data_IF_251354269015
#
_entry.id   IF_251354269015
#
_cell.length_a   1.000
_cell.length_b   1.000
_cell.length_c   1.000
_cell.angle_alpha   90.00
_cell.angle_beta   90.00
_cell.angle_gamma   90.00
#
_symmetry.space_group_name_H-M   'P 1'
#
loop_
_entity.id
_entity.type
_entity.pdbx_description
1 polymer ?
#
# COMPACT_ATOMS: atom_id res chain seq x y z
N UNK A 1 -6.15 -2.51 8.50
CA UNK A 1 -4.91 -2.01 8.43
C UNK A 1 -4.05 -2.55 8.00
N UNK A 2 -2.76 -2.22 7.03
CA UNK A 2 -1.39 -2.99 6.68
C UNK A 2 -0.57 -2.49 7.35
N UNK A 3 0.14 -3.64 8.11
CA UNK A 3 1.68 -2.98 8.53
C UNK A 3 2.35 -1.66 8.26
N UNK A 4 2.24 -1.63 6.52
CA UNK A 4 3.17 -0.73 6.08
C UNK A 4 2.40 0.51 5.81
N UNK A 5 0.83 0.81 5.96
CA UNK A 5 -0.05 2.21 6.32
C UNK A 5 0.17 1.85 7.67
N UNK A 6 -0.04 1.16 8.27
CA UNK A 6 0.12 1.86 9.78
C UNK A 6 1.41 2.03 10.05
N UNK A 7 2.71 1.73 9.50
CA UNK A 7 3.87 2.35 9.59
C UNK A 7 4.15 4.21 9.20
N UNK A 8 3.45 4.21 8.20
CA UNK A 8 3.14 5.65 7.53
C UNK A 8 2.78 6.11 8.19
N UNK A 9 1.13 6.12 8.86
CA UNK A 9 0.68 6.59 9.82
C UNK A 9 1.08 6.93 10.74
N UNK A 10 1.60 6.05 11.58
CA UNK A 10 1.91 6.65 13.13
C UNK A 10 3.52 7.41 12.97
N UNK A 11 4.41 7.19 11.86
CA UNK A 11 5.64 8.53 11.93
C UNK A 11 5.02 9.47 11.22
N UNK A 12 3.71 9.69 10.88
CA UNK A 12 3.00 11.10 10.79
C UNK A 12 2.78 12.29 12.10
N UNK A 13 3.22 11.74 13.06
CA UNK A 13 3.10 11.83 14.19
C UNK A 13 4.28 12.28 15.37
N UNK A 14 4.48 13.37 15.75
CA UNK A 14 5.67 13.86 16.38
C UNK A 14 5.72 13.57 17.78
N UNK A 15 4.44 13.88 18.50
CA UNK A 15 4.15 14.28 20.08
C UNK A 15 3.64 13.05 19.86
N UNK A 16 4.52 12.29 21.35
CA UNK A 16 4.03 10.81 22.06
C UNK A 16 3.10 10.26 22.10
N UNK A 17 1.76 11.74 23.41
CA UNK A 17 0.20 11.63 22.99
C UNK A 17 -0.23 10.75 22.30
N UNK A 18 -0.03 11.86 20.71
CA UNK A 18 -1.17 11.42 19.55
C UNK A 18 -0.80 10.80 19.02
N UNK A 19 0.96 10.29 19.34
CA UNK A 19 1.19 8.69 18.45
C UNK A 19 0.44 7.72 19.16
N UNK A 20 0.07 7.99 20.68
CA UNK A 20 -0.62 6.68 20.85
C UNK A 20 -2.06 7.01 20.88
N UNK A 21 -2.60 7.99 20.95
CA UNK A 21 -3.98 7.58 20.47
C UNK A 21 -4.51 7.11 19.42
N UNK A 22 -3.80 7.84 18.18
CA UNK A 22 -3.76 7.20 16.76
C UNK A 22 -3.53 5.58 16.60
N UNK A 23 -2.28 4.94 17.87
CA UNK A 23 -1.99 3.87 17.57
C UNK A 23 -3.39 3.28 18.08
N UNK A 24 -4.33 3.41 19.27
CA UNK A 24 -4.92 2.44 20.04
C UNK A 24 -6.19 2.66 18.79
N UNK A 25 -6.56 3.57 18.46
CA UNK A 25 -7.74 3.94 17.53
C UNK A 25 -7.25 2.89 16.04
N UNK A 26 -6.13 2.92 15.75
CA UNK A 26 -5.83 1.77 14.69
C UNK A 26 -5.89 0.31 14.86
N UNK A 27 -5.53 -0.12 15.92
CA UNK A 27 -5.52 -1.19 16.53
C UNK A 27 -7.05 -1.63 16.83
N UNK A 28 -7.67 -1.02 17.15
CA UNK A 28 -9.46 -1.08 16.76
C UNK A 28 -9.99 -2.51 14.88
N UNK A 29 -8.92 -1.84 14.51
CA UNK A 29 -9.07 -2.43 12.74
C UNK A 29 -8.44 -3.81 12.61
N UNK A 30 -8.73 -4.55 11.83
CA UNK A 30 -8.34 -5.80 11.21
C UNK A 30 -7.22 -5.30 10.83
N UNK A 31 -6.22 -6.13 11.27
CA UNK A 31 -4.48 -5.77 10.97
C UNK A 31 -4.11 -7.29 9.66
N UNK A 32 -3.71 -6.96 8.76
CA UNK A 32 -3.14 -7.69 7.69
C UNK A 32 -1.45 -7.33 7.76
N UNK A 33 -0.86 -8.44 7.60
CA UNK A 33 0.56 -8.23 7.18
C UNK A 33 0.71 -8.22 5.21
N UNK A 34 1.26 -7.44 5.12
CA UNK A 34 1.52 -7.22 3.64
C UNK A 34 3.28 -7.83 3.36
N UNK A 35 4.08 -7.40 4.33
CA UNK A 35 5.13 -7.79 4.32
C UNK A 35 5.85 -9.05 4.10
N UNK A 36 7.07 -9.71 3.44
CA UNK A 36 7.03 -10.86 3.01
C UNK A 36 7.84 -10.99 1.45
N UNK A 37 8.74 -12.16 1.06
CA UNK A 37 9.42 -12.22 0.26
C UNK A 37 8.56 -12.52 -1.05
N UNK A 38 7.47 -13.20 -0.77
CA UNK A 38 6.69 -13.38 -1.99
C UNK A 38 5.52 -11.75 -2.64
N UNK A 39 5.09 -11.33 -1.67
CA UNK A 39 4.65 -9.59 -1.99
C UNK A 39 5.73 -8.73 -2.18
N UNK A 40 7.24 -9.00 -1.97
CA UNK A 40 8.36 -8.19 -2.32
C UNK A 40 8.82 -8.43 -3.83
N UNK A 41 8.97 -9.64 -4.25
CA UNK A 41 8.93 -10.81 -5.61
C UNK A 41 7.58 -9.76 -6.31
N UNK A 42 6.72 -9.84 -6.25
CA UNK A 42 5.68 -9.77 -6.73
C UNK A 42 5.24 -8.28 -7.07
N UNK A 43 6.09 -7.09 -6.11
CA UNK A 43 5.84 -6.07 -6.39
C UNK A 43 6.92 -5.68 -6.80
N UNK A 44 7.90 -5.97 -6.62
CA UNK A 44 9.34 -5.57 -7.98
C UNK A 44 8.70 -5.79 -9.45
N UNK A 45 8.28 -7.11 -9.38
CA UNK A 45 8.12 -7.34 -10.88
C UNK A 45 6.47 -6.11 -11.29
N UNK A 46 6.13 -6.47 -10.86
CA UNK A 46 4.91 -4.85 -10.96
C UNK A 46 5.37 -3.98 -11.07
N UNK A 47 6.29 -3.07 -10.44
CA UNK A 47 6.91 -1.86 -10.28
C UNK A 47 8.19 -2.06 -11.88
N UNK A 48 8.83 -3.00 -11.89
CA UNK A 48 9.70 -3.22 -13.30
C UNK A 48 8.59 -3.69 -14.58
N UNK A 49 7.40 -4.39 -14.25
CA UNK A 49 6.57 -4.05 -15.43
C UNK A 49 6.20 -2.58 -16.17
N UNK A 50 5.63 -1.97 -15.32
CA UNK A 50 5.64 -0.38 -15.51
C UNK A 50 6.09 0.26 -15.71
N UNK A 51 7.77 0.28 -15.61
CA UNK A 51 8.82 0.95 -15.46
C UNK A 51 8.97 0.86 -17.04
N UNK A 52 9.29 -0.70 -17.70
CA UNK A 52 8.94 -1.01 -19.58
C UNK A 52 8.14 -0.29 -20.32
N UNK A 53 7.26 0.17 -19.35
CA UNK A 53 6.09 1.30 -20.60
C UNK A 53 6.53 2.37 -20.37
N UNK A 54 6.91 3.01 -19.61
CA UNK A 54 7.71 4.45 -19.14
C UNK A 54 7.05 4.92 -18.10
N UNK A 55 6.25 4.18 -17.05
CA UNK A 55 5.69 4.56 -16.08
C UNK A 55 6.41 4.32 -14.70
N UNK A 56 7.13 5.95 -13.82
CA UNK A 56 8.04 5.12 -13.04
C UNK A 56 6.42 5.43 -11.20
N UNK A 57 6.64 4.39 -10.71
CA UNK A 57 5.85 4.76 -9.44
C UNK A 57 6.92 5.51 -8.41
N UNK A 58 6.23 6.40 -7.54
CA UNK A 58 7.16 6.75 -6.62
C UNK A 58 7.36 6.63 -5.71
N UNK A 59 7.03 5.79 -4.98
CA UNK A 59 6.82 5.47 -3.70
C UNK A 59 6.75 3.86 -3.40
N UNK A 60 7.47 2.92 -2.97
CA UNK A 60 7.86 1.57 -3.03
C UNK A 60 6.65 0.94 -2.32
N UNK A 61 6.07 2.47 -0.91
CA UNK A 61 5.32 1.16 -0.44
C UNK A 61 3.68 0.96 -1.18
N UNK A 62 3.23 2.11 -1.97
CA UNK A 62 2.12 2.52 -2.72
C UNK A 62 2.16 0.87 -3.93
N UNK A 63 3.41 0.16 -4.13
CA UNK A 63 3.73 -1.27 -5.06
C UNK A 63 3.25 -2.08 -3.89
N UNK A 64 3.65 -2.26 -3.00
CA UNK A 64 3.66 -3.25 -2.22
C UNK A 64 2.41 -3.55 -1.95
N UNK A 65 1.24 -2.52 -1.24
CA UNK A 65 0.05 -2.25 -1.06
C UNK A 65 -0.69 -2.64 -2.10
N UNK A 66 -0.61 -1.89 -3.28
CA UNK A 66 -1.37 -2.15 -4.72
C UNK A 66 -1.10 -4.06 -5.18
N UNK A 67 0.00 -4.44 -5.11
CA UNK A 67 0.49 -5.51 -5.17
C UNK A 67 -0.38 -6.38 -4.59
N UNK A 68 -0.12 -6.63 -2.71
CA UNK A 68 -1.26 -7.04 -2.26
C UNK A 68 -2.62 -7.22 -2.43
N UNK A 69 -3.34 -6.05 -2.64
CA UNK A 69 -4.75 -5.94 -3.12
C UNK A 69 -5.02 -7.17 -4.35
N UNK A 70 -4.17 -6.41 -5.35
CA UNK A 70 -4.07 -7.47 -6.83
C UNK A 70 -3.86 -9.08 -6.02
N UNK A 71 -3.41 -9.53 -4.95
CA UNK A 71 -2.62 -10.70 -5.40
C UNK A 71 -4.13 -11.38 -3.89
N UNK A 72 -5.13 -10.23 -3.03
CA UNK A 72 -5.97 -11.01 -2.34
C UNK A 72 -7.49 -10.83 -2.51
N UNK A 73 -7.25 -10.05 -4.13
CA UNK A 73 -8.55 -9.70 -4.94
C UNK A 73 -9.27 -8.53 -3.90
N UNK A 74 -8.33 -7.65 -3.20
CA UNK A 74 -9.06 -6.56 -2.26
C UNK A 74 -9.81 -5.34 -3.11
N UNK A 75 -10.34 -4.48 -3.03
CA UNK A 75 -10.07 -3.07 -3.26
C UNK A 75 -9.72 -2.30 -2.88
N UNK A 76 -9.08 -1.51 -3.19
CA UNK A 76 -7.99 -0.60 -2.80
C UNK A 76 -9.13 0.56 -2.99
N UNK A 77 -9.47 1.29 -1.11
CA UNK A 77 -9.59 2.66 -1.17
C UNK A 77 -8.16 3.55 -1.27
N UNK A 78 -8.16 4.43 -2.01
CA UNK A 78 -7.52 5.19 -2.20
C UNK A 78 -7.93 6.78 -2.83
N UNK A 79 -7.39 7.71 -2.20
CA UNK A 79 -7.13 8.77 -3.36
C UNK A 79 -5.93 9.36 -4.30
N UNK A 80 -4.77 8.55 -3.99
CA UNK A 80 -3.57 8.72 -4.75
C UNK A 80 -3.61 8.46 -6.48
N UNK A 81 -3.09 9.62 -7.25
CA UNK A 81 -3.38 9.51 -9.15
C UNK A 81 -2.23 8.51 -8.81
N UNK A 82 -0.91 8.11 -8.42
CA UNK A 82 -0.04 7.04 -8.66
C UNK A 82 -0.01 5.51 -8.36
N UNK A 83 -1.42 5.25 -8.05
CA UNK A 83 -1.82 4.19 -7.96
C UNK A 83 -3.07 3.56 -9.31
N UNK A 84 -3.14 4.39 -9.87
CA UNK A 84 -3.76 4.56 -11.36
C UNK A 84 -3.12 3.50 -12.16
N UNK A 85 -1.72 3.47 -12.43
CA UNK A 85 -1.69 2.56 -13.42
C UNK A 85 -1.34 1.35 -13.08
N UNK A 86 -1.38 0.93 -11.41
CA UNK A 86 -1.83 -0.36 -11.58
C UNK A 86 -3.05 -0.93 -11.64
N UNK A 87 -4.12 0.08 -11.49
CA UNK A 87 -5.82 -0.08 -12.30
C UNK A 87 -5.89 -0.52 -13.56
N UNK A 88 -4.89 0.17 -14.69
CA UNK A 88 -4.77 0.31 -15.79
C UNK A 88 -4.41 -0.80 -16.28
N UNK A 89 -3.21 -1.27 -15.91
CA UNK A 89 -2.49 -2.09 -16.48
C UNK A 89 -2.20 -3.34 -15.04
N UNK A 90 -2.38 -3.88 -14.06
CA UNK A 90 -2.52 -4.68 -13.42
C UNK A 90 -3.38 -5.17 -12.49
N UNK A 91 -4.52 -4.93 -12.80
CA UNK A 91 -5.88 -5.24 -12.18
C UNK A 91 -6.42 -5.17 -11.21
N UNK A 92 -5.35 -3.97 -10.89
CA UNK A 92 -5.96 -3.38 -9.14
C UNK A 92 -7.51 -3.00 -9.48
N UNK A 93 -8.44 -3.63 -8.80
CA UNK A 93 -9.10 -2.60 -8.13
C UNK A 93 -9.56 -1.66 -7.14
N UNK A 94 -9.64 -0.67 -7.36
CA UNK A 94 -9.86 0.65 -6.83
C UNK A 94 -11.00 1.13 -6.31
N UNK A 95 -11.77 1.79 -5.35
CA UNK A 95 -12.41 2.99 -5.43
C UNK A 95 -12.04 4.35 -5.08
N UNK A 96 -12.61 5.50 -5.28
CA UNK A 96 -12.61 6.67 -4.65
C UNK A 96 -13.90 7.48 -4.39
#
# INVERSE_FOLDING_TARGET
MTDLIYTEILQGYREDYVFNEVKSFLDEFPFAIVGGQEIALKSAQNYRFLRKKGITIRKTIDSYIATYCIEKELILLHLDKDLQPFVDHLGLKSIF
#
